data_IF_373704891400
#
_entry.id   IF_373704891400
#
_cell.length_a   1.000
_cell.length_b   1.000
_cell.length_c   1.000
_cell.angle_alpha   90.00
_cell.angle_beta   90.00
_cell.angle_gamma   90.00
#
_symmetry.space_group_name_H-M   'P 1'
#
loop_
_entity.id
_entity.type
_entity.pdbx_description
1 polymer ?
#
# COMPACT_ATOMS: atom_id res chain seq x y z
N UNK A 1 6.12 10.75 12.02
CA UNK A 1 6.82 10.42 11.16
C UNK A 1 6.13 9.23 10.42
N UNK A 2 6.29 7.82 10.35
CA UNK A 2 6.41 6.73 10.00
C UNK A 2 4.48 6.30 10.32
N UNK A 3 4.34 7.15 11.91
CA UNK A 3 2.70 6.27 11.38
C UNK A 3 1.93 7.66 10.58
N UNK A 4 2.57 8.85 10.31
CA UNK A 4 1.31 9.91 9.46
C UNK A 4 1.95 9.06 7.78
N UNK A 5 3.20 8.97 7.85
CA UNK A 5 3.31 8.33 6.28
C UNK A 5 2.37 7.06 5.80
N UNK A 6 2.09 6.12 6.90
CA UNK A 6 0.71 5.27 7.37
C UNK A 6 -0.08 5.68 6.86
N UNK A 7 -0.63 6.97 7.63
CA UNK A 7 -2.09 7.23 7.32
C UNK A 7 -2.11 8.03 6.07
N UNK A 8 -1.34 8.64 5.37
CA UNK A 8 -1.20 9.13 3.81
C UNK A 8 -1.50 7.96 3.10
N UNK A 9 -0.59 6.82 3.29
CA UNK A 9 -0.45 5.67 2.49
C UNK A 9 -2.17 5.10 2.62
N UNK A 10 -2.76 5.13 3.80
CA UNK A 10 -3.93 4.36 4.00
C UNK A 10 -4.83 5.02 3.46
N UNK A 11 -5.18 6.29 3.51
CA UNK A 11 -5.85 6.98 2.63
C UNK A 11 -5.69 7.32 1.15
N UNK A 12 -4.83 7.36 0.44
CA UNK A 12 -5.25 7.47 -1.15
C UNK A 12 -5.25 5.50 -1.60
N UNK A 13 -4.67 4.55 -0.87
CA UNK A 13 -5.31 3.53 -1.28
C UNK A 13 -6.65 3.20 -1.01
N UNK A 14 -7.24 3.92 -0.42
CA UNK A 14 -8.78 4.24 0.01
C UNK A 14 -9.13 4.31 -1.17
N UNK A 15 -8.53 5.66 -1.90
CA UNK A 15 -9.02 5.93 -2.79
C UNK A 15 -8.73 5.61 -4.19
N UNK A 16 -7.55 4.56 -4.41
CA UNK A 16 -7.41 3.62 -5.02
C UNK A 16 -8.80 2.42 -5.13
N UNK A 17 -8.91 2.17 -4.06
CA UNK A 17 -9.69 0.60 -3.72
C UNK A 17 -11.21 1.19 -4.16
N UNK A 18 -11.60 2.52 -4.37
CA UNK A 18 -12.95 3.14 -4.46
C UNK A 18 -13.82 2.86 -5.03
N UNK A 19 -13.25 2.16 -6.30
CA UNK A 19 -14.15 1.99 -7.28
C UNK A 19 -14.66 0.34 -7.30
N UNK A 20 -14.18 -0.63 -6.14
CA UNK A 20 -14.81 -1.58 -5.54
C UNK A 20 -14.18 -2.59 -6.26
N UNK A 21 -12.81 -2.84 -7.40
CA UNK A 21 -12.20 -3.82 -8.48
C UNK A 21 -11.35 -4.41 -7.15
N UNK A 22 -11.35 -5.34 -7.24
CA UNK A 22 -10.09 -6.00 -6.60
C UNK A 22 -8.93 -6.30 -6.99
N UNK A 23 -7.61 -6.10 -6.67
CA UNK A 23 -6.51 -5.43 -6.98
C UNK A 23 -5.52 -6.52 -6.26
N UNK A 24 -4.42 -6.85 -6.70
CA UNK A 24 -2.93 -7.67 -5.87
C UNK A 24 -2.47 -6.03 -5.75
N UNK A 25 -1.21 -6.80 -4.37
CA UNK A 25 -0.42 -5.68 -4.12
C UNK A 25 0.25 -4.86 -5.09
N UNK A 26 0.53 -5.53 -6.07
CA UNK A 26 1.57 -4.89 -7.14
C UNK A 26 1.04 -4.06 -8.03
N UNK A 27 -0.73 -4.07 -8.18
CA UNK A 27 -1.51 -3.30 -9.23
C UNK A 27 -1.80 -2.39 -8.19
N UNK A 28 -2.19 -2.51 -6.86
CA UNK A 28 -2.38 -1.35 -6.10
C UNK A 28 -1.26 -0.47 -6.05
N UNK A 29 0.18 -1.16 -6.39
CA UNK A 29 1.71 0.15 -6.31
C UNK A 29 1.95 0.60 -7.15
N UNK A 30 1.50 -0.22 -8.49
CA UNK A 30 1.50 0.92 -9.67
C UNK A 30 0.40 1.58 -9.94
N UNK A 31 -0.92 1.34 -9.53
CA UNK A 31 -2.15 2.65 -9.74
C UNK A 31 -1.42 3.84 -8.78
N UNK A 32 -1.24 3.52 -7.76
CA UNK A 32 -0.24 4.50 -6.64
C UNK A 32 0.95 5.28 -7.63
N UNK A 33 1.94 4.49 -8.02
CA UNK A 33 2.91 5.24 -9.11
C UNK A 33 2.18 6.11 -10.28
N UNK A 34 1.15 6.03 -10.53
CA UNK A 34 0.52 6.55 -11.43
C UNK A 34 -0.16 7.85 -11.35
N UNK A 35 -0.92 7.51 -9.57
CA UNK A 35 -2.00 8.87 -9.57
C UNK A 35 -1.42 9.57 -7.87
N UNK A 36 -0.46 8.89 -7.59
CA UNK A 36 -0.06 9.59 -5.88
C UNK A 36 1.75 9.48 -6.00
N UNK A 37 2.47 9.85 -7.24
CA UNK A 37 3.67 9.00 -7.35
C UNK A 37 4.39 10.03 -6.10
N UNK A 38 4.31 10.81 -5.67
CA UNK A 38 5.08 11.81 -4.36
C UNK A 38 4.62 11.37 -3.35
N UNK A 39 3.38 10.21 -2.47
CA UNK A 39 2.84 9.98 -1.45
C UNK A 39 3.83 8.60 -1.29
N UNK A 40 4.23 7.96 -2.81
CA UNK A 40 4.75 6.82 -2.76
C UNK A 40 6.12 6.87 -2.69
N UNK A 41 7.13 8.05 -3.11
CA UNK A 41 8.07 8.55 -2.68
C UNK A 41 8.60 9.03 -1.61
N UNK A 42 7.82 9.48 -0.72
CA UNK A 42 8.13 9.80 0.98
C UNK A 42 7.65 8.16 1.24
N UNK A 43 6.53 7.75 1.10
CA UNK A 43 6.76 6.22 1.91
C UNK A 43 8.20 5.29 2.10
N UNK A 44 8.35 5.45 0.36
CA UNK A 44 9.71 4.44 0.03
C UNK A 44 10.55 5.15 0.90
N UNK A 45 11.22 6.29 1.28
CA UNK A 45 12.14 6.89 1.62
C UNK A 45 11.65 7.09 3.50
N UNK A 46 10.68 6.82 3.90
CA UNK A 46 10.32 6.82 5.25
C UNK A 46 10.67 5.28 5.41
N UNK A 47 10.19 4.39 5.37
CA UNK A 47 9.88 2.98 5.39
C UNK A 47 11.97 2.86 4.63
N UNK A 48 12.31 3.38 3.80
CA UNK A 48 13.64 2.70 3.73
C UNK A 48 14.74 3.15 4.85
N UNK A 49 13.88 4.08 5.53
CA UNK A 49 15.13 4.87 6.72
C UNK A 49 14.80 4.06 7.64
N UNK A 50 13.40 4.03 8.08
CA UNK A 50 12.62 2.77 9.28
C UNK A 50 13.12 1.85 9.40
N UNK A 51 13.26 0.74 8.73
CA UNK A 51 13.49 -0.53 8.36
C UNK A 51 15.19 -0.77 8.39
N UNK A 52 15.68 0.30 8.30
CA UNK A 52 17.41 0.73 7.16
C UNK A 52 18.03 -0.10 6.22
N UNK A 53 16.49 -0.14 5.29
CA UNK A 53 16.87 -0.59 3.81
C UNK A 53 17.82 0.46 3.08
N UNK A 54 18.84 -0.61 2.80
CA UNK A 54 19.60 -0.21 1.95
C UNK A 54 20.14 -0.93 0.09
N UNK A 55 20.76 -0.28 -0.60
CA UNK A 55 21.28 -0.85 -2.05
C UNK A 55 19.82 -1.75 -2.28
N UNK A 56 19.78 -2.78 -2.99
CA UNK A 56 18.57 -3.16 -3.34
C UNK A 56 17.57 -3.71 -2.40
N UNK A 57 17.64 -3.41 -0.92
CA UNK A 57 16.54 -4.29 -0.18
C UNK A 57 15.62 -2.69 -0.57
N UNK A 58 15.99 -1.43 -0.83
CA UNK A 58 15.45 -0.15 -0.60
C UNK A 58 13.80 -0.37 -1.85
N UNK A 59 13.98 -0.98 -2.59
CA UNK A 59 13.30 -1.78 -3.49
C UNK A 59 12.49 -2.16 -2.82
N UNK A 60 11.91 -2.83 -1.92
CA UNK A 60 11.21 -3.35 -1.25
C UNK A 60 10.34 -2.31 -0.35
N UNK A 61 11.00 -1.26 -0.30
CA UNK A 61 10.41 -0.02 0.78
C UNK A 61 9.38 0.64 0.55
N UNK A 62 8.75 0.54 -1.06
CA UNK A 62 7.47 0.94 -1.37
C UNK A 62 6.35 0.18 -1.14
N UNK A 63 6.75 -1.00 -1.76
CA UNK A 63 6.18 -2.44 -1.24
C UNK A 63 5.49 -2.58 0.36
N UNK A 64 6.68 -2.11 1.01
CA UNK A 64 6.50 -2.52 2.20
C UNK A 64 5.15 -1.63 3.12
N UNK A 65 5.52 -0.31 2.33
CA UNK A 65 4.55 0.48 2.82
C UNK A 65 2.79 0.53 2.20
N UNK A 66 3.02 0.00 1.36
CA UNK A 66 1.75 -0.77 0.72
C UNK A 66 0.94 -1.74 1.52
N UNK A 67 1.93 -2.68 1.67
CA UNK A 67 1.10 -3.92 2.23
C UNK A 67 0.95 -3.22 4.29
N UNK A 68 1.39 -2.66 4.30
CA UNK A 68 1.28 -1.78 5.89
C UNK A 68 0.07 -1.60 5.77
N UNK A 69 -0.20 -0.75 4.80
CA UNK A 69 -1.15 0.37 4.88
C UNK A 69 -2.58 -0.73 4.13
N UNK A 70 -2.28 -1.35 3.75
CA UNK A 70 -3.26 -2.33 3.23
C UNK A 70 -4.11 -3.51 4.70
N UNK A 71 -3.04 -3.59 5.41
CA UNK A 71 -2.97 -4.33 6.58
C UNK A 71 -3.75 -3.36 7.72
N UNK A 72 -3.57 -2.04 7.67
CA UNK A 72 -4.72 -1.42 8.38
C UNK A 72 -5.72 -1.11 7.98
N UNK A 73 -6.02 -1.41 6.84
CA UNK A 73 -7.32 -0.71 6.57
C UNK A 73 -8.38 -2.42 6.63
N UNK A 74 -7.62 -3.45 6.26
CA UNK A 74 -7.87 -4.69 7.04
C UNK A 74 -8.61 -4.68 8.30
N UNK A 75 -7.42 -3.95 8.74
CA UNK A 75 -8.00 -4.21 10.64
C UNK A 75 -8.93 -3.37 10.81
N UNK A 76 -9.18 -2.34 10.22
CA UNK A 76 -10.17 -1.38 10.27
C UNK A 76 -11.76 -1.87 9.63
N UNK A 77 -11.47 -2.54 9.09
CA UNK A 77 -12.92 -3.13 7.90
C UNK A 77 -13.18 -2.17 7.21
N UNK A 78 -12.37 -1.86 6.69
CA UNK A 78 -12.38 -0.55 5.54
C UNK A 78 -11.78 -1.35 4.12
N UNK A 79 -11.04 -2.33 4.41
CA UNK A 79 -10.90 -3.30 2.98
C UNK A 79 -10.74 -4.67 2.97
N UNK A 80 -11.54 -5.66 2.57
CA UNK A 80 -11.38 -6.74 2.72
C UNK A 80 -10.03 -7.72 1.65
N UNK A 81 -9.28 -8.64 2.45
CA UNK A 81 -8.30 -9.66 1.57
C UNK A 81 -9.24 -11.26 1.03
N UNK A 82 -8.76 -11.85 0.24
CA UNK A 82 -9.00 -13.05 -0.18
C UNK A 82 -8.50 -13.61 -1.46
N UNK A 83 -8.17 -14.67 -1.97
CA UNK A 83 -7.22 -15.71 -2.57
C UNK A 83 -8.38 -15.85 -4.03
N UNK A 84 -7.39 -15.47 -5.20
CA UNK A 84 -7.98 -16.05 -6.23
C UNK A 84 -6.98 -16.35 -7.27
N UNK A 85 -7.11 -17.80 -8.02
CA UNK A 85 -6.07 -18.47 -8.26
C UNK A 85 -4.78 -18.64 -8.37
N UNK A 86 -4.51 -18.39 -6.33
CA UNK A 86 -3.31 -18.32 -6.18
C UNK A 86 -3.09 -16.82 -5.51
N UNK A 87 -3.79 -15.95 -6.03
CA UNK A 87 -3.03 -14.57 -5.81
C UNK A 87 -3.76 -13.76 -4.65
N UNK A 88 -3.42 -12.79 -3.57
CA UNK A 88 -3.81 -12.18 -2.86
C UNK A 88 -4.53 -11.13 -3.14
N UNK A 89 -5.68 -10.60 -3.09
CA UNK A 89 -6.61 -9.29 -3.58
C UNK A 89 -6.67 -8.81 -2.14
N UNK A 90 -7.14 -7.67 -2.59
CA UNK A 90 -7.67 -6.52 -2.05
C UNK A 90 -8.54 -5.69 -2.25
N UNK A 91 -9.78 -5.73 -1.98
CA UNK A 91 -10.96 -4.70 -2.37
C UNK A 91 -11.37 -3.69 -1.19
N UNK A 92 -11.91 -2.67 -1.56
CA UNK A 92 -12.71 -2.10 -0.22
C UNK A 92 -13.97 -3.49 0.10
N UNK A 93 -14.19 -2.70 1.56
CA UNK A 93 -15.82 -3.65 2.09
C UNK A 93 -17.15 -3.33 1.96
N UNK A 94 -16.80 -1.91 1.53
CA UNK A 94 -18.17 -1.05 1.25
C UNK A 94 -18.88 -1.10 -0.06
#
# INVERSE_FOLDING_TARGET
MLSEVREEMVAVIADVLSDGRARTLEQVLAELRAEYPESVETASCEYASAYGYSGCGQLMAPVNAVADALACLEGRGEAVSFFRDGLKLWQNAS
#
